data_IF_608375595820
#
_entry.id   IF_608375595820
#
_cell.length_a   1.000
_cell.length_b   1.000
_cell.length_c   1.000
_cell.angle_alpha   90.00
_cell.angle_beta   90.00
_cell.angle_gamma   90.00
#
_symmetry.space_group_name_H-M   'P 1'
#
loop_
_entity.id
_entity.type
_entity.pdbx_description
1 polymer ?
#
# COMPACT_ATOMS: atom_id res chain seq x y z
N UNK A 1 -15.36 -39.04 0.16
CA UNK A 1 -15.30 -37.78 0.96
C UNK A 1 -14.09 -36.91 0.99
N UNK A 2 -12.92 -37.26 0.56
CA UNK A 2 -11.77 -36.69 0.42
C UNK A 2 -11.69 -35.67 -0.59
N UNK A 3 -12.48 -36.22 -1.91
CA UNK A 3 -12.33 -35.20 -2.98
C UNK A 3 -13.57 -33.82 -2.22
N UNK A 4 -14.33 -33.51 -1.96
CA UNK A 4 -15.61 -33.04 -1.30
C UNK A 4 -14.81 -32.06 -0.26
N UNK A 5 -13.91 -32.65 0.39
CA UNK A 5 -12.87 -32.04 1.65
C UNK A 5 -11.86 -31.03 0.70
N UNK A 6 -11.29 -31.43 -0.08
CA UNK A 6 -10.31 -30.86 -0.58
C UNK A 6 -11.26 -29.77 -1.86
N UNK A 7 -12.36 -29.38 -2.46
CA UNK A 7 -12.86 -28.84 -3.07
C UNK A 7 -13.52 -27.86 -2.19
N UNK A 8 -14.23 -27.84 -1.21
CA UNK A 8 -14.83 -26.74 -0.01
C UNK A 8 -13.15 -26.12 0.41
N UNK A 9 -12.06 -26.61 0.75
CA UNK A 9 -10.83 -26.39 1.03
C UNK A 9 -10.47 -25.20 -0.14
N UNK A 10 -10.29 -25.54 -1.65
CA UNK A 10 -9.82 -24.89 -2.95
C UNK A 10 -11.11 -23.48 -2.66
N UNK A 11 -11.91 -24.10 -2.51
CA UNK A 11 -12.82 -22.51 -2.46
C UNK A 11 -12.94 -21.85 -1.64
N UNK A 12 -12.41 -22.16 0.28
CA UNK A 12 -11.89 -21.22 0.96
C UNK A 12 -11.36 -20.43 0.76
N UNK A 13 -9.97 -21.28 0.01
CA UNK A 13 -8.72 -20.18 -0.37
C UNK A 13 -8.88 -19.16 -1.39
N UNK A 14 -9.66 -19.61 -2.47
CA UNK A 14 -9.92 -18.69 -3.02
C UNK A 14 -10.70 -17.70 -2.94
N UNK A 15 -11.71 -17.61 -1.78
CA UNK A 15 -12.30 -17.12 -1.06
C UNK A 15 -11.47 -15.79 -0.85
N UNK A 16 -10.38 -16.41 0.32
CA UNK A 16 -9.70 -16.08 1.01
C UNK A 16 -8.86 -14.40 0.11
N UNK A 17 -8.08 -14.90 -0.82
CA UNK A 17 -7.36 -14.87 -1.90
C UNK A 17 -7.88 -13.41 -2.84
N UNK A 18 -9.08 -13.47 -3.26
CA UNK A 18 -10.06 -12.67 -3.93
C UNK A 18 -10.12 -11.43 -3.34
N UNK A 19 -10.29 -11.77 -1.29
CA UNK A 19 -10.35 -10.17 -0.28
C UNK A 19 -9.51 -10.05 -0.32
N UNK A 20 -8.25 -10.39 -0.43
CA UNK A 20 -6.93 -9.62 -0.25
C UNK A 20 -6.44 -7.79 -0.80
N UNK A 21 -7.15 -8.11 -2.23
CA UNK A 21 -6.85 -6.54 -2.59
C UNK A 21 -7.78 -5.61 -1.72
N UNK A 22 -9.02 -6.06 -1.42
CA UNK A 22 -10.10 -4.94 -0.99
C UNK A 22 -9.24 -4.65 0.31
N UNK A 23 -8.17 -4.59 0.85
CA UNK A 23 -7.57 -4.57 2.50
C UNK A 23 -6.58 -3.15 2.24
N UNK A 24 -6.30 -2.90 0.33
CA UNK A 24 -5.18 -2.11 0.51
C UNK A 24 -6.06 -0.36 -0.05
N UNK A 25 -6.95 -0.10 0.69
CA UNK A 25 -7.39 0.80 0.86
C UNK A 25 -7.12 2.01 2.55
N UNK A 26 -6.30 2.19 2.25
CA UNK A 26 -5.44 3.03 3.49
C UNK A 26 -6.30 4.52 3.04
N UNK A 27 -6.66 5.12 3.88
CA UNK A 27 -7.25 6.86 4.03
C UNK A 27 -6.14 7.01 3.23
N UNK A 28 -6.40 8.37 2.84
CA UNK A 28 -5.70 9.43 2.21
C UNK A 28 -4.28 9.72 2.94
N UNK A 29 -3.20 9.60 2.63
CA UNK A 29 -1.52 9.90 3.52
C UNK A 29 -1.19 11.23 3.00
N UNK A 30 -0.56 11.86 4.15
CA UNK A 30 0.39 12.94 4.34
C UNK A 30 1.38 12.55 4.12
N UNK A 31 2.46 12.63 3.33
CA UNK A 31 3.92 12.52 2.91
C UNK A 31 4.70 14.28 3.29
N UNK A 32 5.33 13.95 4.18
CA UNK A 32 6.44 14.81 4.83
C UNK A 32 7.49 14.84 3.87
N UNK A 33 7.57 16.54 3.07
CA UNK A 33 8.62 16.31 1.73
C UNK A 33 9.71 16.88 2.19
N UNK A 34 11.32 15.80 2.22
CA UNK A 34 12.31 15.50 2.78
C UNK A 34 12.60 14.65 3.79
N UNK A 35 11.23 14.19 4.11
CA UNK A 35 11.24 13.38 5.43
C UNK A 35 11.53 13.88 6.66
N UNK A 36 12.19 13.58 7.71
CA UNK A 36 12.91 13.98 8.86
C UNK A 36 13.76 15.89 8.42
N UNK A 37 14.14 15.35 7.67
CA UNK A 37 14.98 16.79 7.05
C UNK A 37 14.07 18.14 6.47
N UNK A 38 12.42 17.47 6.38
CA UNK A 38 11.74 18.52 5.73
C UNK A 38 12.42 19.43 4.71
N UNK A 39 11.43 20.43 3.98
CA UNK A 39 11.94 21.17 2.74
C UNK A 39 13.44 21.62 2.79
N UNK A 40 14.28 21.28 2.78
CA UNK A 40 15.74 21.96 2.91
C UNK A 40 16.35 21.95 1.14
N UNK A 41 17.08 23.08 1.15
CA UNK A 41 17.98 22.78 -0.10
C UNK A 41 18.67 21.74 -0.42
N UNK A 42 19.84 21.21 0.79
CA UNK A 42 20.61 20.12 0.69
C UNK A 42 19.76 18.84 0.23
N UNK A 43 18.32 18.79 0.54
CA UNK A 43 17.53 17.58 0.31
C UNK A 43 17.73 17.06 -1.25
N UNK A 44 18.24 16.08 -1.73
CA UNK A 44 17.80 15.32 -3.23
C UNK A 44 16.38 14.63 -2.97
N UNK A 45 15.28 15.57 -3.54
CA UNK A 45 13.97 15.28 -3.41
C UNK A 45 13.44 14.73 -4.66
N UNK A 46 14.56 14.24 -5.52
CA UNK A 46 14.74 12.93 -7.01
C UNK A 46 14.54 11.67 -6.10
N UNK A 47 15.98 11.65 -5.31
CA UNK A 47 15.75 10.46 -4.72
C UNK A 47 15.10 10.38 -3.17
N UNK A 48 14.46 11.14 -2.99
CA UNK A 48 13.24 11.48 -1.47
C UNK A 48 12.28 10.38 -2.07
N UNK A 49 11.58 11.40 -3.72
CA UNK A 49 10.18 10.60 -3.91
C UNK A 49 10.44 9.41 -4.50
N UNK A 50 11.82 8.65 -5.13
CA UNK A 50 11.75 7.38 -5.59
C UNK A 50 11.45 6.63 -4.57
N UNK A 51 11.45 6.51 -3.28
CA UNK A 51 10.82 5.69 -1.94
C UNK A 51 9.67 6.26 -1.27
N UNK A 52 9.08 6.75 -2.42
CA UNK A 52 7.34 6.76 -2.01
C UNK A 52 6.70 6.56 -3.18
N UNK A 53 5.34 5.86 -2.32
CA UNK A 53 4.25 5.54 -3.23
C UNK A 53 3.35 6.93 -2.96
N UNK A 54 2.78 7.44 -3.84
CA UNK A 54 2.14 8.44 -3.65
C UNK A 54 0.48 7.50 -4.85
N UNK A 55 -0.38 7.99 -3.79
CA UNK A 55 -2.23 7.47 -4.21
C UNK A 55 -3.06 8.67 -4.64
N UNK A 56 -4.00 8.28 -5.07
CA UNK A 56 -4.70 9.59 -5.53
C UNK A 56 -5.30 10.00 -4.09
N UNK A 57 -5.50 11.55 -3.66
CA UNK A 57 -6.28 11.98 -2.73
C UNK A 57 -4.87 12.16 -1.64
N UNK A 58 -3.59 11.52 -1.92
CA UNK A 58 -2.73 12.21 -0.43
C UNK A 58 -2.34 13.42 -0.40
N UNK A 59 -1.05 13.56 0.50
CA UNK A 59 -1.09 15.18 0.60
C UNK A 59 0.24 16.00 0.73
N UNK A 60 1.08 16.67 0.15
CA UNK A 60 2.42 16.77 0.26
C UNK A 60 2.08 17.81 1.46
N UNK A 61 3.22 17.34 2.36
CA UNK A 61 3.61 18.64 3.39
C UNK A 61 4.93 19.18 3.84
N UNK A 62 4.73 20.69 3.94
CA UNK A 62 6.42 20.54 4.59
C UNK A 62 6.75 20.46 5.66
#
# INVERSE_FOLDING_TARGET
>A
MEIMKVYKMMIMVMMIIGWLPLMVMGGPIKHKVGGSKGWYPEINFTHWSTHQHFYLGDWLCK
#
